data_IF_749517290612
#
_entry.id   IF_749517290612
#
_cell.length_a   1.000
_cell.length_b   1.000
_cell.length_c   1.000
_cell.angle_alpha   90.00
_cell.angle_beta   90.00
_cell.angle_gamma   90.00
#
_symmetry.space_group_name_H-M   'P 1'
#
loop_
_entity.id
_entity.type
_entity.pdbx_description
1 polymer ?
#
# COMPACT_ATOMS: atom_id res chain seq x y z
N UNK A 1 -7.52 -12.20 13.79
CA UNK A 1 -7.87 -11.49 13.27
C UNK A 1 -9.21 -10.76 14.41
N UNK A 2 -8.73 -9.12 13.88
CA UNK A 2 -9.65 -8.13 14.52
C UNK A 2 -10.48 -7.57 14.23
N UNK A 3 -11.63 -8.02 14.74
CA UNK A 3 -13.56 -7.48 14.93
C UNK A 3 -13.09 -5.87 14.01
N UNK A 4 -13.33 -5.43 13.27
CA UNK A 4 -13.20 -4.14 12.60
C UNK A 4 -14.88 -3.79 12.18
N UNK A 5 -15.54 -2.97 13.00
CA UNK A 5 -16.89 -2.22 12.80
C UNK A 5 -16.66 -0.87 12.07
N UNK A 6 -17.31 -0.79 10.26
CA UNK A 6 -17.49 0.80 9.70
C UNK A 6 -18.90 0.97 9.38
N UNK A 7 -19.11 2.12 9.31
CA UNK A 7 -20.14 2.88 8.92
C UNK A 7 -20.12 2.88 7.55
N UNK A 8 -20.88 2.35 6.49
CA UNK A 8 -21.13 2.70 5.19
C UNK A 8 -22.13 3.49 4.37
N UNK A 9 -21.63 4.45 3.86
CA UNK A 9 -22.96 5.07 3.37
C UNK A 9 -24.29 4.16 2.44
N UNK A 10 -25.19 3.92 2.33
CA UNK A 10 -26.51 3.49 1.41
C UNK A 10 -25.47 3.24 -0.34
N UNK A 11 -25.17 4.32 -0.52
CA UNK A 11 -24.93 4.09 -1.99
C UNK A 11 -24.17 3.70 -1.94
N UNK A 12 -22.78 3.45 -1.25
CA UNK A 12 -21.68 2.23 -1.04
C UNK A 12 -22.28 0.98 -1.36
N UNK A 13 -22.23 0.22 0.09
CA UNK A 13 -23.36 -0.41 0.48
C UNK A 13 -24.24 -1.15 -0.36
N UNK A 14 -25.11 -0.48 -1.12
CA UNK A 14 -25.77 -0.72 -2.56
C UNK A 14 -24.80 -1.15 -3.49
N UNK A 15 -23.65 -0.58 -3.58
CA UNK A 15 -22.76 -0.62 -5.00
C UNK A 15 -21.80 -2.13 -4.30
N UNK A 16 -21.24 -2.37 -2.65
CA UNK A 16 -21.07 -3.90 -2.48
C UNK A 16 -21.91 -4.77 -2.70
N UNK A 17 -23.17 -4.94 -2.13
CA UNK A 17 -24.40 -5.85 -2.84
C UNK A 17 -24.25 -5.92 -4.40
N UNK A 18 -23.92 -5.60 -5.36
CA UNK A 18 -23.98 -5.29 -6.78
C UNK A 18 -23.15 -5.95 -6.99
N UNK A 19 -22.16 -5.60 -6.40
CA UNK A 19 -20.65 -6.67 -6.96
C UNK A 19 -20.73 -7.60 -6.62
N UNK A 20 -20.80 -7.83 -5.45
CA UNK A 20 -21.07 -9.33 -4.81
C UNK A 20 -21.96 -10.31 -5.63
N UNK A 21 -23.02 -9.61 -6.06
CA UNK A 21 -23.55 -10.54 -6.88
C UNK A 21 -22.77 -10.72 -8.49
N UNK A 22 -22.42 -9.87 -9.25
CA UNK A 22 -22.04 -10.14 -10.40
C UNK A 22 -21.09 -10.78 -10.21
N UNK A 23 -20.03 -11.32 -9.00
CA UNK A 23 -18.73 -11.93 -9.38
C UNK A 23 -18.89 -13.04 -8.47
N UNK A 24 -20.44 -13.44 -8.02
CA UNK A 24 -20.84 -14.88 -7.21
C UNK A 24 -20.22 -15.01 -6.26
N UNK A 25 -19.44 -13.78 -5.24
CA UNK A 25 -19.04 -13.76 -3.88
C UNK A 25 -19.86 -13.04 -2.62
N UNK A 26 -18.69 -13.13 -1.40
CA UNK A 26 -19.89 -12.50 -0.32
C UNK A 26 -19.47 -11.29 -0.49
N UNK A 27 -20.05 -10.11 0.30
CA UNK A 27 -20.16 -8.74 0.19
C UNK A 27 -18.64 -8.71 1.22
N UNK A 28 -18.30 -9.43 2.27
CA UNK A 28 -17.01 -9.50 3.30
C UNK A 28 -16.02 -9.55 1.82
N UNK A 29 -15.85 -10.49 0.64
CA UNK A 29 -14.37 -11.05 0.55
C UNK A 29 -14.53 -9.46 -0.63
N UNK A 30 -15.58 -9.02 -1.19
CA UNK A 30 -15.37 -8.07 -2.27
C UNK A 30 -14.86 -6.56 -1.56
N UNK A 31 -15.39 -6.41 -0.01
CA UNK A 31 -14.29 -5.50 1.01
C UNK A 31 -13.58 -5.88 1.17
N UNK A 32 -12.94 -7.18 1.74
CA UNK A 32 -11.57 -7.85 2.06
C UNK A 32 -11.05 -7.22 0.72
N UNK A 33 -10.93 -7.59 -0.50
CA UNK A 33 -10.11 -7.13 -1.81
C UNK A 33 -10.14 -6.09 -1.94
N UNK A 34 -10.88 -5.26 -2.07
CA UNK A 34 -11.13 -3.70 -1.81
C UNK A 34 -10.35 -2.82 -1.19
N UNK A 35 -10.19 -3.19 0.12
CA UNK A 35 -9.16 -2.98 1.08
C UNK A 35 -7.90 -3.26 0.74
N UNK A 36 -7.51 -4.28 0.40
CA UNK A 36 -6.63 -5.47 0.14
C UNK A 36 -5.30 -4.58 -1.00
N UNK A 37 -6.31 -4.29 -1.88
CA UNK A 37 -5.74 -3.60 -3.14
C UNK A 37 -5.19 -2.22 -2.78
N UNK A 38 -5.99 -1.44 -2.01
CA UNK A 38 -6.20 0.08 -2.00
C UNK A 38 -4.80 0.25 -1.02
N UNK A 39 -5.36 -0.57 -0.10
CA UNK A 39 -3.62 -0.29 0.79
C UNK A 39 -2.37 -0.90 0.95
N UNK A 40 -2.31 -1.86 -0.37
CA UNK A 40 -1.50 -2.28 -0.58
C UNK A 40 -0.02 -1.39 -0.84
N UNK A 41 0.98 -1.82 -0.46
CA UNK A 41 2.04 -0.65 -0.60
C UNK A 41 3.01 -1.66 -1.16
N UNK A 42 3.91 -1.32 -2.08
CA UNK A 42 4.68 -2.21 -2.63
C UNK A 42 5.86 -2.13 -1.78
N UNK A 43 6.35 -3.43 -1.46
CA UNK A 43 7.90 -3.64 -0.84
C UNK A 43 8.54 -2.68 -1.75
N UNK A 44 9.96 -1.59 -0.85
CA UNK A 44 10.87 -0.77 -1.58
C UNK A 44 12.11 -2.18 -1.51
N UNK A 45 12.15 -1.87 -3.50
CA UNK A 45 13.25 -2.36 -4.00
C UNK A 45 14.43 -2.11 -3.84
N UNK A 46 15.43 -2.80 -3.04
CA UNK A 46 16.92 -2.19 -2.61
C UNK A 46 17.44 -2.67 -3.52
N UNK A 47 18.99 -1.76 -3.88
CA UNK A 47 20.06 -2.37 -4.58
C UNK A 47 19.64 -2.47 -6.07
N UNK A 48 19.07 -1.21 -6.40
CA UNK A 48 18.68 -1.31 -8.25
C UNK A 48 20.04 -0.58 -8.70
N UNK A 49 21.49 -0.08 -7.92
CA UNK A 49 22.79 0.01 -8.37
C UNK A 49 23.70 -0.59 -7.65
N UNK A 50 24.55 -1.48 -8.42
CA UNK A 50 25.70 -2.10 -7.90
C UNK A 50 26.61 -0.82 -7.04
N UNK A 51 26.90 -1.02 -5.83
CA UNK A 51 27.69 0.06 -5.43
C UNK A 51 28.49 -0.68 -4.02
N UNK A 52 29.87 -0.33 -3.77
CA UNK A 52 30.63 -0.40 -2.57
C UNK A 52 29.82 -0.13 -1.65
N UNK A 53 29.17 -0.19 -0.54
CA UNK A 53 28.67 0.42 0.69
C UNK A 53 29.34 1.46 0.89
N UNK A 54 30.71 1.91 0.93
CA UNK A 54 31.58 3.03 1.11
C UNK A 54 31.03 4.29 1.45
N UNK A 55 30.27 4.61 0.28
CA UNK A 55 30.01 6.06 -0.21
C UNK A 55 29.30 6.26 1.03
N UNK A 56 27.95 5.24 1.94
CA UNK A 56 26.98 5.34 3.00
C UNK A 56 27.69 5.93 4.12
N UNK A 57 28.81 5.32 4.18
CA UNK A 57 29.63 5.77 5.47
C UNK A 57 30.77 6.91 5.63
N UNK A 58 30.75 7.48 4.44
CA UNK A 58 31.89 9.10 4.08
C UNK A 58 30.86 9.94 3.97
N UNK A 59 29.31 9.98 4.44
CA UNK A 59 28.37 10.97 3.83
C UNK A 59 28.27 12.74 3.67
N UNK A 60 29.14 12.56 5.30
CA UNK A 60 29.37 13.67 6.15
C UNK A 60 30.61 14.40 5.13
N UNK A 61 31.74 13.71 4.74
CA UNK A 61 32.82 14.75 4.12
C UNK A 61 32.42 14.32 2.88
N UNK A 62 31.77 13.58 2.02
CA UNK A 62 31.04 13.45 0.59
C UNK A 62 30.25 15.05 -0.01
N UNK A 63 29.56 15.70 1.39
CA UNK A 63 28.86 16.38 0.90
C UNK A 63 29.32 17.99 1.73
N UNK A 64 30.78 18.09 1.95
CA UNK A 64 30.94 19.41 2.25
C UNK A 64 30.85 20.29 0.99
N UNK A 65 30.38 21.59 0.95
CA UNK A 65 30.35 22.74 -0.08
C UNK A 65 28.74 22.46 -0.91
N UNK A 66 28.04 21.27 -0.37
CA UNK A 66 26.91 20.95 -1.35
C UNK A 66 26.07 22.38 -0.67
N UNK A 67 25.58 23.00 -2.44
CA UNK A 67 24.46 24.03 -1.47
C UNK A 67 24.98 25.59 -1.64
N UNK A 68 26.71 25.35 -1.91
CA UNK A 68 27.33 26.76 -1.99
C UNK A 68 27.37 27.33 -3.56
#
# INVERSE_FOLDING_TARGET
>A
MHKTTVYLPEKIKAGVEREARLRSCSEAEVIRQAVADAVSRPAPRSGIIPGDSAWALEVDELLTGFGE
#
